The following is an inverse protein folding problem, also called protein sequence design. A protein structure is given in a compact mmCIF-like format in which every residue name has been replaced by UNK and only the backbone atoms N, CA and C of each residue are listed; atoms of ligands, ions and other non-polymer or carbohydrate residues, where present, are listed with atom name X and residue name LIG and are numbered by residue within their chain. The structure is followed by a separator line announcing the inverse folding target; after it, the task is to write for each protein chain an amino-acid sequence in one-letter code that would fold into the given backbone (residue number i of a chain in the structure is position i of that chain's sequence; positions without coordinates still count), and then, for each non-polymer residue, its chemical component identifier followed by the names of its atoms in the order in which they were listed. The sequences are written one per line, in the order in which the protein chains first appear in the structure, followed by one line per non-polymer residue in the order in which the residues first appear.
data_IF_126072241063
#
_entry.id   IF_126072241063
#
_cell.length_a   1.000
_cell.length_b   1.000
_cell.length_c   1.000
_cell.angle_alpha   90.00
_cell.angle_beta   90.00
_cell.angle_gamma   90.00
#
_symmetry.space_group_name_H-M   'P 1'
#
loop_
_entity.id
_entity.type
_entity.pdbx_description
1 polymer ?
#
# COMPACT_ATOMS: atom_id res chain seq x y z
N UNK A 1 10.59 30.16 -20.01
CA UNK A 1 9.48 29.24 -20.24
C UNK A 1 8.50 29.41 -18.87
N UNK A 2 7.02 29.88 -19.10
CA UNK A 2 6.47 29.85 -18.11
C UNK A 2 5.89 27.88 -18.04
N UNK A 3 6.35 27.37 -16.81
CA UNK A 3 6.16 26.08 -16.67
C UNK A 3 4.79 26.17 -16.77
N UNK A 4 3.71 25.73 -17.41
CA UNK A 4 2.17 25.72 -17.51
C UNK A 4 2.09 24.67 -16.31
N UNK A 5 1.40 24.46 -15.10
CA UNK A 5 0.99 23.83 -14.22
C UNK A 5 -0.83 23.99 -14.65
N UNK A 6 -0.96 22.77 -15.17
CA UNK A 6 -2.63 22.57 -15.17
C UNK A 6 -3.07 21.59 -13.77
N UNK A 7 -4.18 22.39 -12.79
CA UNK A 7 -4.29 21.93 -12.20
C UNK A 7 -5.19 20.79 -11.75
N UNK A 8 -5.81 20.69 -13.10
CA UNK A 8 -6.73 19.34 -13.39
C UNK A 8 -5.38 18.22 -13.57
N UNK A 9 -4.95 18.29 -13.85
CA UNK A 9 -3.77 16.99 -13.96
C UNK A 9 -2.71 17.13 -12.74
N UNK A 10 -3.24 17.70 -11.86
CA UNK A 10 -2.10 18.30 -10.41
C UNK A 10 -3.22 17.06 -9.46
N UNK A 11 -4.46 17.21 -10.04
CA UNK A 11 -5.30 16.67 -8.81
C UNK A 11 -5.51 15.67 -9.68
N UNK A 12 -5.21 15.11 -10.69
CA UNK A 12 -5.66 13.59 -11.28
C UNK A 12 -4.66 12.64 -10.96
N UNK A 13 -3.00 13.06 -10.82
CA UNK A 13 -2.58 12.71 -10.42
C UNK A 13 -2.44 12.35 -9.25
N UNK A 14 -2.12 13.83 -7.98
CA UNK A 14 -2.07 13.41 -6.87
C UNK A 14 -3.22 12.64 -6.32
N UNK A 15 -4.40 12.37 -7.18
CA UNK A 15 -5.60 11.56 -6.64
C UNK A 15 -4.64 9.99 -7.18
N UNK A 16 -4.19 9.68 -8.18
CA UNK A 16 -3.32 8.66 -8.58
C UNK A 16 -2.55 8.06 -7.72
N UNK A 17 -1.45 8.54 -7.00
CA UNK A 17 -0.44 8.42 -6.20
C UNK A 17 -1.12 8.02 -5.13
N UNK A 18 -2.33 8.88 -4.00
CA UNK A 18 -2.70 8.61 -2.73
C UNK A 18 -3.29 7.17 -3.24
N UNK A 19 -4.26 7.34 -4.71
CA UNK A 19 -5.27 5.71 -4.91
C UNK A 19 -4.18 4.25 -4.89
N UNK A 20 -2.60 4.53 -5.50
CA UNK A 20 -2.47 3.61 -5.54
C UNK A 20 -1.42 2.90 -4.28
N UNK A 21 -1.16 3.80 -3.14
CA UNK A 21 -0.92 3.45 -1.97
C UNK A 21 -2.19 3.04 -1.17
N UNK A 22 -3.38 3.81 -1.48
CA UNK A 22 -4.37 3.14 -0.74
C UNK A 22 -5.36 1.77 -1.39
N UNK A 23 -4.52 0.58 -0.76
CA UNK A 23 -4.96 -0.24 -1.24
C UNK A 23 -5.74 -1.37 -0.31
N UNK A 24 -5.52 -2.83 -0.60
CA UNK A 24 -6.60 -3.51 0.94
C UNK A 24 -6.18 -3.29 1.82
N UNK A 25 -4.54 -3.25 2.08
CA UNK A 25 -3.92 -3.50 3.53
C UNK A 25 -4.63 -2.17 4.09
N UNK A 26 -4.46 -0.88 3.37
CA UNK A 26 -5.63 0.10 4.23
C UNK A 26 -6.78 -0.01 4.08
N UNK A 27 -7.66 -0.68 2.96
CA UNK A 27 -9.09 -0.65 3.14
C UNK A 27 -9.26 -1.79 4.56
N UNK A 28 -8.82 -2.89 4.58
CA UNK A 28 -9.00 -3.51 5.53
C UNK A 28 -8.58 -3.09 7.09
N UNK A 29 -7.78 -1.82 6.90
CA UNK A 29 -6.99 -1.46 8.21
C UNK A 29 -5.68 -1.94 9.06
N UNK A 30 -6.08 -3.40 8.62
CA UNK A 30 -5.06 -3.65 9.18
C UNK A 30 -3.23 -3.21 9.43
N UNK A 31 -2.61 -2.34 7.99
CA UNK A 31 -1.48 -2.06 8.41
C UNK A 31 -2.00 -0.35 9.08
N UNK A 32 -3.01 0.31 8.81
CA UNK A 32 -2.71 1.26 9.95
C UNK A 32 -2.83 0.99 11.49
N UNK A 33 -3.58 -0.13 11.60
CA UNK A 33 -3.61 -0.60 12.91
C UNK A 33 -2.02 -0.66 13.43
N UNK A 34 -1.52 -1.77 12.93
CA UNK A 34 0.27 -2.21 13.03
C UNK A 34 0.97 -0.67 12.67
N UNK A 35 1.09 -0.20 12.08
CA UNK A 35 1.73 1.06 11.79
C UNK A 35 1.79 1.95 12.85
N UNK A 36 0.73 2.62 13.02
CA UNK A 36 0.40 3.82 13.61
C UNK A 36 -0.63 3.29 14.93
N UNK A 37 -1.58 2.88 14.87
CA UNK A 37 -2.57 3.40 15.96
C UNK A 37 -2.09 2.08 17.50
N UNK A 38 -1.44 0.93 16.90
CA UNK A 38 -0.72 -0.01 17.70
C UNK A 38 0.31 0.84 18.84
N UNK A 39 0.59 2.26 18.94
CA UNK A 39 1.60 3.27 19.15
C UNK A 39 0.99 3.98 19.96
N UNK A 40 -0.75 3.83 19.91
CA UNK A 40 -2.08 4.94 20.64
C UNK A 40 -1.19 6.70 20.03
N UNK A 41 -1.78 7.39 21.22
CA UNK A 41 -1.62 8.17 20.87
C UNK A 41 -0.37 8.85 19.99
N UNK A 42 0.60 8.22 20.29
CA UNK A 42 2.50 8.49 19.74
C UNK A 42 2.26 7.88 18.00
N UNK A 43 0.97 7.35 17.67
CA UNK A 43 0.56 6.90 16.29
C UNK A 43 0.76 8.46 15.51
N UNK A 44 -0.06 9.35 15.97
CA UNK A 44 -0.18 10.75 15.09
C UNK A 44 1.17 11.29 15.21
N UNK A 45 2.22 11.33 15.70
CA UNK A 45 3.63 11.48 15.20
C UNK A 45 4.52 10.85 14.04
N UNK A 46 4.21 9.71 13.95
CA UNK A 46 3.97 8.64 12.88
C UNK A 46 3.35 9.31 11.37
N UNK A 47 2.07 9.50 12.04
CA UNK A 47 1.40 10.17 10.56
C UNK A 47 2.11 11.66 10.32
N UNK A 48 2.65 12.28 11.35
CA UNK A 48 3.22 13.74 10.41
C UNK A 48 4.69 13.38 10.23
N UNK A 49 4.91 12.54 10.07
CA UNK A 49 5.96 11.88 9.51
C UNK A 49 6.06 11.79 8.58
N UNK A 50 5.42 10.74 8.13
CA UNK A 50 4.91 10.59 7.19
C UNK A 50 4.62 11.69 5.58
N UNK A 51 3.83 12.58 6.03
CA UNK A 51 3.36 13.52 5.52
C UNK A 51 4.32 14.33 4.82
N UNK A 52 5.30 14.37 6.16
CA UNK A 52 6.29 15.23 5.36
C UNK A 52 7.29 14.59 4.89
N UNK A 53 7.40 13.57 4.91
CA UNK A 53 8.40 12.01 3.75
C UNK A 53 7.50 12.16 2.57
N UNK A 54 6.46 11.67 2.09
CA UNK A 54 5.71 11.28 1.01
C UNK A 54 5.87 12.51 0.72
N UNK A 55 5.35 13.87 1.05
CA UNK A 55 5.57 15.24 0.37
C UNK A 55 6.99 15.44 0.06
N UNK A 56 7.94 15.49 0.84
CA UNK A 56 9.16 15.46 -0.23
C UNK A 56 9.51 14.54 -1.02
N UNK A 57 9.15 13.68 -1.16
CA UNK A 57 9.94 11.74 -2.01
C UNK A 57 8.75 12.22 -3.46
N UNK A 58 7.59 12.38 -3.06
CA UNK A 58 7.01 12.37 -3.67
C UNK A 58 7.10 13.53 -5.05
N UNK A 59 7.42 14.64 -4.58
CA UNK A 59 8.49 15.45 -5.13
C UNK A 59 9.49 15.28 -6.07
N UNK A 60 10.39 14.47 -5.63
CA UNK A 60 11.39 14.34 -5.94
C UNK A 60 11.43 13.10 -7.12
N UNK A 61 10.45 11.93 -6.68
CA UNK A 61 10.44 10.85 -7.59
C UNK A 61 9.57 11.41 -8.93
N UNK A 62 8.87 11.87 -8.70
CA UNK A 62 7.60 12.69 -10.07
C UNK A 62 8.23 13.28 -10.40
N UNK A 63 8.89 14.78 -9.65
CA UNK A 63 9.93 15.70 -10.95
C UNK A 63 11.52 14.69 -11.43
N UNK A 64 11.67 13.62 -11.40
CA UNK A 64 13.07 12.66 -11.89
C UNK A 64 11.88 11.63 -12.92
N UNK A 65 10.65 11.31 -12.69
CA UNK A 65 10.44 10.84 -13.45
C UNK A 65 10.15 11.93 -15.10
N UNK A 66 9.23 12.89 -14.69
CA UNK A 66 9.19 13.70 -15.67
C UNK A 66 10.62 14.22 -16.46
N UNK A 67 11.95 14.37 -15.79
CA UNK A 67 13.17 14.56 -16.43
C UNK A 67 13.50 13.64 -16.86
N UNK A 68 13.61 12.43 -16.81
CA UNK A 68 14.38 11.67 -17.09
C UNK A 68 13.86 11.16 -18.05
N UNK A 69 12.54 10.78 -18.20
CA UNK A 69 11.67 10.19 -19.55
C UNK A 69 12.25 8.99 -19.76
N UNK A 70 12.27 8.14 -18.78
CA UNK A 70 12.68 6.56 -18.90
C UNK A 70 11.85 6.22 -19.80
N UNK A 71 12.49 5.43 -20.64
CA UNK A 71 11.82 3.93 -21.62
C UNK A 71 11.15 2.95 -21.10
N UNK A 72 11.63 2.57 -19.80
CA UNK A 72 11.21 1.45 -18.79
C UNK A 72 11.11 2.47 -17.27
N UNK A 73 10.16 2.77 -16.72
CA UNK A 73 10.26 3.37 -15.58
C UNK A 73 10.84 2.51 -14.58
N UNK A 74 11.14 1.35 -14.58
CA UNK A 74 11.74 0.02 -13.42
C UNK A 74 13.01 0.31 -13.08
N UNK A 75 13.86 1.57 -14.49
CA UNK A 75 14.98 1.88 -14.56
C UNK A 75 15.40 2.92 -13.89
N UNK A 76 14.18 3.76 -12.83
CA UNK A 76 14.58 4.78 -12.17
C UNK A 76 15.62 4.02 -10.81
N UNK A 77 15.63 2.50 -9.92
CA UNK A 77 16.14 2.01 -9.75
C UNK A 77 17.97 2.47 -9.44
N UNK A 78 18.52 1.72 -10.83
CA UNK A 78 19.54 1.83 -11.87
C UNK A 78 20.05 3.15 -11.40
N UNK A 79 18.84 4.46 -12.35
CA UNK A 79 19.64 5.69 -11.75
C UNK A 79 20.17 5.78 -10.54
N UNK A 80 18.87 5.54 -9.42
CA UNK A 80 19.90 6.02 -8.36
C UNK A 80 20.69 5.21 -7.76
N UNK A 81 20.79 3.72 -7.46
CA UNK A 81 22.06 2.92 -7.35
C UNK A 81 23.23 2.36 -8.08
N UNK A 82 22.84 2.60 -9.30
CA UNK A 82 23.65 2.06 -10.06
C UNK A 82 22.83 0.39 -10.76
N UNK A 83 23.81 -0.13 -11.43
CA UNK A 83 23.19 -1.30 -12.42
C UNK A 83 23.40 -2.24 -11.42
N UNK A 84 24.28 -2.34 -10.73
CA UNK A 84 24.40 -4.06 -9.93
C UNK A 84 23.23 -3.91 -8.46
N UNK A 85 23.40 -2.74 -7.94
CA UNK A 85 21.80 -2.54 -6.95
C UNK A 85 21.03 -2.44 -7.62
N UNK A 86 20.31 -1.50 -8.29
CA UNK A 86 19.33 -1.36 -8.92
C UNK A 86 18.97 -2.93 -9.62
N UNK A 87 19.55 -3.97 -9.98
CA UNK A 87 19.11 -5.38 -10.58
C UNK A 87 18.83 -6.19 -8.66
N UNK A 88 19.80 -6.28 -7.89
CA UNK A 88 19.04 -6.68 -6.87
C UNK A 88 17.64 -6.34 -6.38
N UNK A 89 17.24 -4.84 -6.35
CA UNK A 89 16.13 -4.29 -6.20
C UNK A 89 14.99 -4.49 -6.55
N UNK A 90 15.55 -4.34 -8.14
CA UNK A 90 14.56 -5.22 -9.18
C UNK A 90 14.15 -6.67 -8.87
N UNK A 91 15.58 -7.13 -8.63
CA UNK A 91 14.81 -8.86 -8.01
C UNK A 91 14.21 -9.16 -6.22
N UNK A 92 14.43 -8.65 -5.71
CA UNK A 92 14.03 -8.19 -4.37
C UNK A 92 12.22 -7.50 -4.29
N UNK A 93 11.51 -6.92 -5.43
CA UNK A 93 10.88 -6.22 -5.85
C UNK A 93 9.76 -7.44 -5.90
N UNK A 94 10.47 -8.40 -7.19
CA UNK A 94 9.93 -9.54 -7.69
C UNK A 94 9.30 -10.08 -6.37
N UNK A 95 10.47 -10.74 -5.46
CA UNK A 95 9.79 -11.91 -4.26
C UNK A 95 8.71 -10.57 -3.27
N UNK A 96 9.12 -9.67 -2.91
CA UNK A 96 7.83 -8.70 -2.39
C UNK A 96 6.45 -8.58 -3.36
N UNK A 97 6.61 -8.38 -4.41
CA UNK A 97 5.21 -8.96 -4.87
C UNK A 97 4.45 -10.35 -4.65
N UNK A 98 5.31 -11.76 -4.63
CA UNK A 98 5.21 -12.76 -4.33
C UNK A 98 4.48 -12.85 -3.10
N UNK A 99 4.88 -11.91 -1.88
CA UNK A 99 4.71 -11.60 -0.54
C UNK A 99 3.08 -10.93 -0.75
N UNK A 100 2.93 -10.00 -1.82
CA UNK A 100 1.53 -9.04 -1.51
C UNK A 100 1.17 -10.09 -1.54
N UNK A 101 0.58 -11.27 -3.06
CA UNK A 101 -0.28 -11.92 -3.51
C UNK A 101 -0.62 -13.11 -2.18
N UNK A 102 0.58 -13.27 -1.10
CA UNK A 102 0.09 -13.93 -0.20
C UNK A 102 -0.70 -13.43 1.01
N UNK A 103 -0.01 -12.01 1.01
CA UNK A 103 -1.07 -11.03 2.33
C UNK A 103 -2.23 -10.53 1.26
N UNK A 104 -2.82 -10.29 0.57
CA UNK A 104 -4.00 -10.41 -0.22
C UNK A 104 -4.94 -11.82 0.03
N UNK A 105 -4.45 -12.61 -0.41
CA UNK A 105 -5.39 -13.72 -0.06
C UNK A 105 -5.50 -14.24 1.12
N UNK A 106 -4.37 -14.38 2.09
CA UNK A 106 -4.94 -14.37 3.49
C UNK A 106 -5.64 -13.26 3.82
N UNK A 107 -5.77 -12.03 3.82
CA UNK A 107 -6.48 -10.70 3.96
C UNK A 107 -8.15 -11.52 3.48
N UNK A 108 -8.50 -11.96 2.09
CA UNK A 108 -9.21 -12.39 2.23
C UNK A 108 -9.90 -13.29 3.13
N UNK A 109 -9.08 -14.70 3.27
CA UNK A 109 -9.72 -15.29 4.27
C UNK A 109 -9.89 -14.76 5.75
N UNK A 110 -9.21 -13.81 6.35
CA UNK A 110 -9.56 -13.00 7.20
C UNK A 110 -10.72 -12.50 7.15
N UNK A 111 -11.31 -11.86 6.24
CA UNK A 111 -12.15 -10.89 6.29
C UNK A 111 -13.55 -11.88 6.37
N UNK A 112 -13.40 -13.13 5.75
CA UNK A 112 -14.28 -13.98 5.38
C UNK A 112 -14.70 -14.64 7.15
N UNK A 113 -13.57 -14.73 7.52
CA UNK A 113 -13.96 -14.92 9.23
C UNK A 113 -14.44 -14.20 9.99
N UNK A 114 -14.23 -12.78 9.40
CA UNK A 114 -14.26 -11.79 10.61
C UNK A 114 -16.22 -11.57 10.51
N UNK A 115 -16.15 -11.12 9.07
CA UNK A 115 -17.67 -10.71 8.48
C UNK A 115 -18.95 -12.02 8.50
N UNK A 116 -18.57 -12.99 7.46
CA UNK A 116 -18.92 -13.94 7.57
C UNK A 116 -19.91 -15.34 8.10
N UNK A 117 -18.66 -14.96 9.44
CA UNK A 117 -18.56 -15.49 10.76
C UNK A 117 -18.24 -17.73 10.03
N UNK A 118 -17.73 -17.53 8.39
CA UNK A 118 -17.11 -19.08 8.11
C UNK A 118 -15.73 -19.07 8.55
N UNK A 119 -15.44 -20.43 7.73
CA UNK A 119 -14.08 -20.71 8.39
C UNK A 119 -12.75 -19.73 6.81
N UNK A 120 -11.74 -19.47 7.66
CA UNK A 120 -11.03 -18.70 6.75
C UNK A 120 -10.50 -19.33 5.75
N UNK A 121 -10.63 -20.67 5.10
CA UNK A 121 -10.11 -21.47 4.09
C UNK A 121 -11.11 -21.10 3.43
N UNK A 122 -12.87 -20.82 3.29
CA UNK A 122 -13.57 -20.77 2.44
C UNK A 122 -12.83 -18.90 1.17
N UNK A 123 -12.47 -18.14 2.36
CA UNK A 123 -12.00 -16.80 1.94
C UNK A 123 -10.49 -16.50 1.01
N UNK A 124 -9.77 -17.59 2.18
CA UNK A 124 -8.45 -17.34 1.21
C UNK A 124 -8.23 -18.60 -0.25
N UNK A 125 -9.23 -19.93 -0.07
CA UNK A 125 -9.29 -20.84 -1.35
C UNK A 125 -9.61 -19.96 -2.26
N UNK A 126 -11.00 -19.22 -1.90
CA UNK A 126 -12.20 -18.54 -2.64
C UNK A 126 -11.15 -17.59 -3.73
N UNK A 127 -10.48 -17.03 -2.97
CA UNK A 127 -9.69 -16.09 -3.63
C UNK A 127 -8.63 -16.65 -4.44
N UNK A 128 -8.27 -17.59 -3.84
CA UNK A 128 -6.57 -18.06 -4.54
C UNK A 128 -7.24 -18.62 -5.65
N UNK A 129 -8.68 -19.34 -5.93
CA UNK A 129 -8.88 -19.68 -7.25
C UNK A 129 -9.48 -18.82 -7.92
N UNK A 130 -10.26 -17.62 -7.55
CA UNK A 130 -10.26 -17.01 -8.36
C UNK A 130 -9.53 -16.22 -9.27
N UNK A 131 -8.02 -15.82 -8.70
CA UNK A 131 -7.31 -15.19 -9.19
C UNK A 131 -6.50 -16.43 -10.35
N UNK A 132 -6.27 -17.08 -9.81
CA UNK A 132 -5.29 -18.69 -11.23
C UNK A 132 -6.51 -18.66 -12.10
N UNK A 133 -7.97 -18.85 -11.79
CA UNK A 133 -8.98 -18.31 -13.25
C UNK A 133 -8.81 -17.54 -14.03
N UNK A 134 -8.76 -16.28 -13.15
CA UNK A 134 -8.40 -15.32 -14.22
C UNK A 134 -6.88 -15.26 -14.42
N UNK A 135 -6.15 -15.60 -14.37
CA UNK A 135 -4.35 -15.37 -14.64
C UNK A 135 -4.35 -16.64 -15.96
N UNK A 136 -5.22 -17.50 -16.01
CA UNK A 136 -5.56 -18.47 -16.87
C UNK A 136 -6.47 -18.02 -18.46
N UNK A 137 -7.49 -17.22 -17.81
CA UNK A 137 -8.29 -16.32 -19.13
C UNK A 137 -7.97 -15.33 -19.79
N UNK A 138 -6.47 -14.60 -19.34
CA UNK A 138 -5.14 -13.91 -19.94
C UNK A 138 -6.01 -12.41 -19.20
N UNK A 139 -4.96 -11.42 -19.11
CA UNK A 139 -4.72 -10.18 -18.70
C UNK A 139 -5.30 -9.00 -18.88
N UNK A 140 -5.62 -9.65 -20.69
CA UNK A 140 -6.62 -8.26 -21.61
C UNK A 140 -7.74 -7.97 -21.01
N UNK A 141 -8.80 -8.77 -20.16
CA UNK A 141 -9.83 -8.32 -19.50
C UNK A 141 -9.83 -7.80 -18.12
N UNK A 142 -8.53 -7.75 -17.43
CA UNK A 142 -8.60 -8.18 -15.74
C UNK A 142 -7.94 -6.38 -15.79
N UNK A 143 -7.15 -6.52 -16.72
CA UNK A 143 -6.82 -4.62 -17.11
C UNK A 143 -8.01 -3.47 -16.86
N UNK A 144 -8.97 -3.59 -17.50
CA UNK A 144 -9.91 -2.40 -17.43
C UNK A 144 -11.35 -2.69 -16.64
N UNK A 145 -11.17 -4.12 -15.58
CA UNK A 145 -12.02 -4.55 -14.26
C UNK A 145 -11.85 -4.01 -12.63
N UNK A 146 -10.32 -3.74 -13.35
CA UNK A 146 -9.21 -3.51 -11.87
C UNK A 146 -9.25 -1.97 -11.75
N UNK A 147 -9.11 -1.14 -13.18
CA UNK A 147 -9.36 0.29 -13.17
C UNK A 147 -10.20 0.78 -12.60
N UNK A 148 -11.72 0.13 -12.51
CA UNK A 148 -12.48 1.12 -11.91
C UNK A 148 -12.76 0.58 -10.91
N UNK A 149 -12.03 -0.30 -10.03
CA UNK A 149 -12.33 -0.84 -8.61
C UNK A 149 -11.30 0.27 -7.75
N UNK A 150 -10.01 0.63 -8.13
CA UNK A 150 -9.29 0.78 -7.14
C UNK A 150 -9.86 2.72 -6.63
N UNK A 151 -10.52 3.91 -7.64
CA UNK A 151 -11.28 4.84 -7.13
C UNK A 151 -12.38 4.96 -6.32
N UNK A 152 -12.95 3.64 -6.45
CA UNK A 152 -14.12 3.41 -5.36
C UNK A 152 -13.52 3.12 -4.18
N UNK A 153 -12.89 1.81 -3.70
CA UNK A 153 -12.15 2.04 -2.64
C UNK A 153 -11.90 2.96 -1.75
N UNK A 154 -10.87 3.79 -2.80
CA UNK A 154 -9.96 5.04 -2.03
C UNK A 154 -11.15 5.91 -1.38
N UNK A 155 -12.44 6.18 -2.37
CA UNK A 155 -13.26 7.08 -2.19
C UNK A 155 -14.06 6.60 -1.19
N UNK A 156 -15.04 5.48 -0.95
CA UNK A 156 -14.97 4.88 0.17
C UNK A 156 -14.46 4.72 1.26
N UNK A 157 -13.15 4.29 1.82
CA UNK A 157 -12.26 4.25 2.41
C UNK A 157 -12.32 5.32 3.05
N UNK A 158 -11.98 6.54 2.46
CA UNK A 158 -11.60 7.98 2.93
C UNK A 158 -12.92 8.60 3.16
N UNK A 159 -14.23 8.58 2.67
CA UNK A 159 -15.54 9.14 3.35
C UNK A 159 -15.91 8.63 4.33
N UNK A 160 -16.05 7.33 5.00
CA UNK A 160 -15.96 6.44 5.76
C UNK A 160 -14.99 6.64 6.87
N UNK A 161 -13.79 6.84 6.88
CA UNK A 161 -12.88 7.25 7.56
C UNK A 161 -13.13 8.28 8.32
N UNK A 162 -12.95 9.76 7.13
CA UNK A 162 -13.58 10.80 7.42
C UNK A 162 -15.11 11.16 8.50
N UNK A 163 -16.21 9.98 7.89
CA UNK A 163 -17.37 10.11 8.80
C UNK A 163 -17.21 9.69 10.24
N UNK A 164 -16.28 8.41 10.65
CA UNK A 164 -15.89 7.84 11.88
C UNK A 164 -15.14 8.80 12.37
N UNK A 165 -14.54 9.99 11.92
CA UNK A 165 -13.55 10.57 12.52
C UNK A 165 -14.35 11.58 13.13
N UNK A 166 -15.24 12.45 12.22
CA UNK A 166 -16.00 13.75 12.65
C UNK A 166 -16.61 13.27 14.00
N UNK A 167 -17.67 11.79 14.01
CA UNK A 167 -18.24 11.58 14.91
C UNK A 167 -17.98 11.06 16.15
N UNK A 168 -16.80 10.23 16.51
CA UNK A 168 -16.24 9.84 17.27
C UNK A 168 -15.19 10.78 17.66
N UNK A 169 -14.86 11.72 17.02
CA UNK A 169 -13.66 12.65 17.69
C UNK A 169 -13.64 12.75 19.17
N UNK A 170 -14.64 13.16 19.51
CA UNK A 170 -14.82 13.17 21.35
C UNK A 170 -14.76 12.34 21.85
N UNK A 171 -14.76 10.81 21.60
CA UNK A 171 -14.39 9.21 22.51
C UNK A 171 -13.10 9.30 22.14
N UNK A 172 -12.34 10.15 21.77
CA UNK A 172 -10.53 10.10 21.62
C UNK A 172 -10.15 10.23 23.10
N UNK A 173 -10.31 10.87 23.62
CA UNK A 173 -9.90 11.26 25.16
C UNK A 173 -10.06 10.14 26.23
N UNK A 174 -11.62 9.55 25.89
CA UNK A 174 -12.04 8.10 27.18
C UNK A 174 -11.97 7.41 26.81
N UNK A 175 -10.55 6.55 25.92
CA UNK A 175 -10.19 5.28 25.28
C UNK A 175 -8.97 4.95 26.79
N UNK A 176 -9.28 3.58 27.43
CA UNK A 176 -8.59 3.55 28.16
C UNK A 176 -7.07 2.99 27.94
N UNK A 177 -6.54 3.52 26.65
CA UNK A 177 -5.33 3.32 25.71
C UNK A 177 -4.26 4.52 26.88
N UNK A 178 -4.99 4.90 26.85
CA UNK A 178 -4.23 6.04 27.38
C UNK A 178 -3.27 6.02 28.98
N UNK A 179 -4.45 5.14 29.64
CA UNK A 179 -3.98 5.10 31.04
C UNK A 179 -2.94 3.40 31.01
N UNK A 180 -3.43 2.70 30.39
CA UNK A 180 -3.14 1.52 30.29
C UNK A 180 -2.89 0.57 28.91
N UNK A 181 -1.93 0.97 28.50
CA UNK A 181 -1.91 0.19 26.83
C UNK A 181 -1.98 -1.13 26.79
N UNK A 182 -2.52 -1.80 25.95
CA UNK A 182 -2.87 -3.57 26.33
C UNK A 182 -1.83 -3.92 25.35
N UNK A 183 -1.22 -5.45 26.35
CA UNK A 183 -0.23 -6.00 25.92
C UNK A 183 -0.28 -6.44 24.13
N UNK A 184 -1.45 -6.76 23.63
CA UNK A 184 -1.81 -7.04 21.91
C UNK A 184 -1.30 -5.87 21.51
N UNK A 185 -1.32 -4.61 21.69
CA UNK A 185 -1.28 -3.14 21.43
C UNK A 185 0.93 -3.77 20.98
N UNK A 186 1.23 -3.84 21.57
CA UNK A 186 3.20 -4.17 21.30
C UNK A 186 3.36 -5.45 20.79
N UNK A 187 2.58 -6.21 20.97
CA UNK A 187 2.67 -7.87 19.88
C UNK A 187 2.64 -7.62 18.37
N UNK A 188 1.74 -6.74 18.34
CA UNK A 188 1.61 -6.12 16.72
C UNK A 188 2.55 -5.25 15.80
N UNK A 189 3.62 -4.16 16.82
CA UNK A 189 4.34 -3.17 16.04
C UNK A 189 5.40 -4.26 15.24
N UNK A 190 5.14 -3.53 14.08
CA UNK A 190 6.53 -3.67 13.32
C UNK A 190 7.85 -2.85 13.92
N UNK A 191 8.00 -2.31 14.89
CA UNK A 191 8.90 -1.50 15.35
C UNK A 191 8.90 -1.01 16.74
N UNK A 192 10.29 -1.45 17.51
CA UNK A 192 10.27 -0.67 18.70
C UNK A 192 9.87 0.85 18.91
N UNK A 193 9.66 1.64 18.03
CA UNK A 193 8.89 3.13 18.08
C UNK A 193 8.17 3.53 16.99
N UNK A 194 7.79 4.12 17.64
CA UNK A 194 6.72 5.05 16.49
C UNK A 194 7.57 5.59 15.02
N UNK A 195 8.49 6.06 15.59
CA UNK A 195 9.35 7.09 14.22
C UNK A 195 10.07 6.21 13.15
N UNK A 196 10.44 4.66 13.79
CA UNK A 196 10.62 3.66 13.07
C UNK A 196 10.00 2.82 12.12
N UNK A 197 8.61 2.79 12.91
CA UNK A 197 7.45 2.35 12.01
C UNK A 197 6.98 3.36 11.05
N UNK A 198 7.23 4.54 11.10
CA UNK A 198 6.32 5.57 9.96
C UNK A 198 7.54 5.24 9.11
N UNK A 199 9.02 5.35 9.25
CA UNK A 199 9.97 4.83 8.50
C UNK A 199 9.90 3.47 7.66
N UNK A 200 9.90 2.92 8.51
CA UNK A 200 9.36 1.25 7.60
C UNK A 200 7.99 1.80 6.90
N UNK A 201 7.04 1.82 6.78
CA UNK A 201 6.15 2.22 6.90
C UNK A 201 5.93 3.19 5.23
N UNK A 202 6.82 4.34 5.37
CA UNK A 202 7.25 4.82 4.34
C UNK A 202 8.09 4.72 2.88
N UNK A 203 9.01 3.81 3.73
CA UNK A 203 9.79 3.57 2.88
C UNK A 203 9.99 2.06 1.83
N UNK A 204 9.31 1.20 2.34
CA UNK A 204 8.32 0.20 2.17
C UNK A 204 7.47 0.63 0.82
N UNK A 205 6.50 1.72 0.87
CA UNK A 205 5.77 2.21 0.11
C UNK A 205 6.71 2.95 -0.89
N UNK A 206 7.25 3.77 -0.81
CA UNK A 206 8.78 3.86 -1.69
C UNK A 206 9.03 3.12 -2.41
N UNK A 207 9.12 2.01 -2.05
CA UNK A 207 9.86 0.97 -2.83
C UNK A 207 9.07 -0.16 -3.84
N UNK A 208 7.53 0.10 -3.37
CA UNK A 208 7.19 -0.65 -4.07
C UNK A 208 5.91 0.14 -4.72
N UNK A 209 6.59 1.79 -5.05
CA UNK A 209 5.85 2.85 -5.50
C UNK A 209 6.54 4.18 -6.52
N UNK A 210 7.66 3.21 -6.51
CA UNK A 210 8.61 4.62 -7.02
C UNK A 210 8.39 4.62 -8.61
N UNK A 211 8.64 2.66 -8.75
CA UNK A 211 8.21 3.11 -10.76
C UNK A 211 6.94 3.01 -11.05
N UNK A 212 5.88 3.20 -10.36
CA UNK A 212 4.92 4.18 -10.80
C UNK A 212 4.61 5.48 -10.65
N UNK A 213 5.32 6.30 -9.62
CA UNK A 213 5.23 7.57 -9.32
C UNK A 213 6.16 8.13 -10.31
N UNK A 214 7.22 7.85 -10.78
CA UNK A 214 8.10 7.56 -12.14
C UNK A 214 7.18 7.65 -12.82
N UNK A 215 6.11 6.57 -13.08
CA UNK A 215 5.34 6.60 -14.87
C UNK A 215 4.65 7.71 -14.59
N UNK A 216 4.10 8.24 -13.43
CA UNK A 216 3.12 9.19 -13.23
C UNK A 216 3.69 10.66 -13.35
N UNK A 217 4.76 10.87 -13.26
CA UNK A 217 5.86 11.94 -13.65
C UNK A 217 6.05 12.11 -14.84
N UNK A 218 6.55 10.92 -15.44
CA UNK A 218 6.46 11.17 -16.74
C UNK A 218 5.31 11.69 -18.01
N UNK A 219 4.30 11.70 -17.59
CA UNK A 219 2.83 12.35 -18.25
C UNK A 219 2.57 13.35 -17.75
N UNK A 220 3.58 14.03 -16.63
CA UNK A 220 3.09 15.76 -16.18
C UNK A 220 3.98 16.76 -17.47
N UNK A 221 2.63 17.37 -17.98
CA UNK A 221 3.19 18.72 -18.71
C UNK A 221 4.53 19.59 -18.32
N UNK A 222 5.15 19.43 -17.03
CA UNK A 222 6.16 19.98 -16.58
C UNK A 222 6.46 19.74 -15.62
N UNK A 223 8.19 19.98 -15.17
CA UNK A 223 8.35 19.61 -13.89
C UNK A 223 7.94 19.98 -12.11
N UNK A 224 7.49 21.07 -12.44
CA UNK A 224 6.69 22.06 -11.53
C UNK A 224 4.93 21.34 -11.39
N UNK A 225 4.58 20.87 -12.21
CA UNK A 225 3.14 20.07 -12.05
C UNK A 225 3.43 18.67 -11.56
N UNK A 226 4.41 17.94 -11.95
CA UNK A 226 4.94 16.46 -11.27
C UNK A 226 5.05 16.79 -10.03
N UNK A 227 5.75 17.90 -9.63
CA UNK A 227 6.32 18.27 -8.15
C UNK A 227 5.25 18.38 -7.26
N UNK A 228 4.24 19.48 -7.51
CA UNK A 228 2.80 20.05 -6.79
C UNK A 228 2.23 18.78 -6.61
N UNK A 229 2.03 17.58 -7.96
CA UNK A 229 1.25 16.66 -7.92
C UNK A 229 1.43 15.52 -6.92
N UNK A 230 2.90 15.07 -6.53
CA UNK A 230 3.79 14.66 -5.49
C UNK A 230 3.50 14.93 -4.54
N UNK A 231 3.58 16.08 -3.63
CA UNK A 231 3.27 16.85 -2.84
C UNK A 231 1.89 16.46 -2.21
N UNK A 232 1.12 17.06 -3.25
CA UNK A 232 -0.56 16.58 -3.14
C UNK A 232 -0.70 15.42 -2.88
N UNK A 233 -0.12 14.82 -3.90
CA UNK A 233 -0.54 13.17 -3.44
C UNK A 233 -0.17 12.63 -2.23
N UNK A 234 1.42 13.02 -1.40
CA UNK A 234 1.48 12.49 -0.85
C UNK A 234 1.17 13.10 0.29
N UNK A 235 0.64 14.05 0.55
CA UNK A 235 -0.31 14.84 1.79
C UNK A 235 -1.60 14.07 1.89
N UNK A 236 -2.23 14.13 0.92
CA UNK A 236 -3.64 13.03 1.01
C UNK A 236 -3.48 12.05 0.95
N UNK A 237 -2.71 11.33 0.93
CA UNK A 237 -2.66 9.65 1.67
C UNK A 237 -2.17 10.08 3.04
N UNK A 238 -1.82 11.01 3.56
CA UNK A 238 -1.32 11.35 5.40
C UNK A 238 -2.86 11.97 5.75
N UNK A 239 -2.98 12.64 4.98
CA UNK A 239 -4.84 12.83 5.42
C UNK A 239 -5.44 11.83 5.79
N UNK A 240 -5.62 10.75 4.58
CA UNK A 240 -6.58 9.56 4.75
C UNK A 240 -5.94 8.47 5.79
N UNK A 241 -4.70 9.08 6.28
CA UNK A 241 -4.19 7.88 7.19
C UNK A 241 -4.38 8.03 8.52
N UNK A 242 -4.46 9.83 8.54
CA UNK A 242 -4.80 10.91 9.79
C UNK A 242 -6.59 10.17 10.39
N UNK A 243 -7.39 10.22 9.36
CA UNK A 243 -8.45 9.81 9.83
C UNK A 243 -8.64 8.76 10.31
N UNK A 244 -7.93 7.49 9.97
CA UNK A 244 -7.93 6.11 9.80
C UNK A 244 -7.53 5.81 11.46
N UNK A 245 -6.60 6.62 11.68
CA UNK A 245 -5.73 6.13 12.87
C UNK A 245 -6.42 7.07 14.06
N UNK A 246 -6.71 8.32 13.82
CA UNK A 246 -7.94 8.49 14.75
C UNK A 246 -9.46 8.05 14.97
N UNK A 247 -9.80 7.53 13.94
CA UNK A 247 -11.19 6.42 14.01
C UNK A 247 -10.68 5.37 15.12
N UNK A 248 -9.17 4.92 14.61
CA UNK A 248 -9.16 3.68 15.41
C UNK A 248 -8.94 3.80 17.08
N UNK A 249 -7.96 5.21 16.87
CA UNK A 249 -7.74 5.81 18.59
C UNK A 249 -9.16 5.83 19.32
N UNK A 250 -10.43 6.55 18.65
CA UNK A 250 -11.33 6.70 18.76
C UNK A 250 -12.60 5.07 19.35
N UNK A 251 -12.01 4.01 18.65
CA UNK A 251 -12.57 2.74 19.20
C UNK A 251 -11.87 1.99 18.98
N UNK A 252 -10.70 2.34 20.09
CA UNK A 252 -9.94 1.14 20.07
C UNK A 252 -10.07 -0.40 20.54
N UNK A 253 -10.58 -0.19 21.76
CA UNK A 253 -10.89 -1.46 22.48
C UNK A 253 -11.66 -2.37 21.66
N UNK A 254 -12.41 -1.91 20.31
CA UNK A 254 -13.21 -2.26 19.47
C UNK A 254 -12.05 -3.37 18.87
N UNK A 255 -11.38 -2.49 18.27
CA UNK A 255 -10.23 -2.68 17.19
C UNK A 255 -8.88 -3.83 17.21
N UNK A 256 -8.70 -3.42 18.38
CA UNK A 256 -7.23 -4.04 18.96
C UNK A 256 -7.20 -5.51 18.56
N UNK A 257 -5.88 -6.38 18.13
CA UNK A 257 -6.26 -7.40 18.07
C UNK A 257 -7.08 -8.05 17.05
N UNK A 258 -7.88 -7.33 16.11
CA UNK A 258 -9.30 -8.11 15.19
C UNK A 258 -8.01 -7.66 13.76
N UNK A 259 -8.53 -8.55 12.43
CA UNK A 259 -7.46 -8.85 11.88
C UNK A 259 -8.19 -7.71 10.43
N UNK A 260 -9.45 -7.26 9.93
CA UNK A 260 -10.00 -6.19 9.55
C UNK A 260 -10.56 -5.11 10.27
N UNK A 261 -9.97 -3.97 10.70
CA UNK A 261 -10.31 -3.09 11.68
C UNK A 261 -11.34 -2.60 11.10
N UNK A 262 -11.46 -2.16 10.54
CA UNK A 262 -12.25 -1.40 8.98
C UNK A 262 -13.59 -1.79 8.99
N UNK A 263 -14.13 -3.18 9.15
CA UNK A 263 -14.80 -3.65 9.05
C UNK A 263 -15.99 -3.46 10.15
N UNK A 264 -14.60 -3.80 11.41
CA UNK A 264 -15.90 -3.04 12.78
C UNK A 264 -16.13 -1.94 12.83
N UNK A 265 -15.13 -0.80 12.45
CA UNK A 265 -15.47 0.56 12.30
C UNK A 265 -16.90 0.89 11.76
N UNK A 266 -16.69 -0.25 10.10
CA UNK A 266 -17.92 0.12 9.58
C UNK A 266 -19.14 -0.32 10.29
N UNK A 267 -18.99 -1.21 10.81
CA UNK A 267 -20.52 -1.74 11.97
C UNK A 267 -20.68 -1.06 13.19
N UNK A 268 -19.80 0.15 13.11
CA UNK A 268 -20.22 0.91 14.59
C UNK A 268 -21.45 2.17 13.75
N UNK A 269 -21.39 2.03 12.70
CA UNK A 269 -21.82 2.89 11.87
C UNK A 269 -23.49 2.24 11.70
N UNK A 270 -23.42 1.14 11.03
CA UNK A 270 -24.57 -0.08 10.22
C UNK A 270 -23.97 -0.85 10.31
N UNK A 271 -25.07 -2.45 9.94
CA UNK A 271 -24.56 -3.56 9.22
C UNK A 271 -24.47 -3.29 7.90
N UNK A 272 -25.08 -2.51 7.31
CA UNK A 272 -24.92 -2.61 5.76
C UNK A 272 -24.16 -1.54 5.22
N UNK A 273 -23.43 -0.48 6.19
CA UNK A 273 -21.79 -0.20 6.12
C UNK A 273 -21.08 -0.99 6.02
N UNK A 274 -21.09 -2.16 7.11
CA UNK A 274 -19.97 -3.31 7.22
C UNK A 274 -19.64 -4.20 6.26
N UNK A 275 -21.19 -4.09 5.66
CA UNK A 275 -21.48 -4.93 4.28
C UNK A 275 -20.69 -4.64 2.93
N UNK A 276 -20.97 -2.91 3.01
CA UNK A 276 -20.39 -2.55 1.91
C UNK A 276 -18.26 -2.52 2.14
N UNK A 277 -18.03 -2.22 2.90
CA UNK A 277 -16.76 -2.80 3.54
C UNK A 277 -16.05 -3.94 3.24
N UNK A 278 -16.92 -5.17 3.27
CA UNK A 278 -17.06 -6.31 2.86
C UNK A 278 -16.47 -6.76 1.68
N UNK A 279 -17.40 -6.01 1.02
CA UNK A 279 -17.23 -6.30 -0.74
C UNK A 279 -15.96 -5.12 -1.27
N UNK A 280 -16.13 -3.88 -0.61
CA UNK A 280 -14.63 -2.84 -0.98
C UNK A 280 -13.84 -3.71 -0.79
N UNK A 281 -13.13 -4.37 0.09
CA UNK A 281 -11.68 -4.94 1.05
C UNK A 281 -12.21 -6.34 -0.02
N UNK A 282 -13.06 -7.28 -0.19
CA UNK A 282 -13.19 -8.18 -1.41
C UNK A 282 -12.69 -7.70 -2.68
N UNK A 283 -13.21 -7.20 -3.31
CA UNK A 283 -12.79 -5.98 -4.28
C UNK A 283 -11.39 -5.52 -4.57
N UNK A 284 -10.77 -4.72 -3.63
CA UNK A 284 -9.09 -4.24 -3.10
C UNK A 284 -8.48 -5.44 -3.13
N UNK A 285 -8.88 -6.55 -2.47
CA UNK A 285 -7.90 -7.83 -2.30
C UNK A 285 -7.76 -8.56 -3.95
N UNK A 286 -9.05 -8.60 -4.61
CA UNK A 286 -8.95 -9.20 -5.72
C UNK A 286 -7.96 -8.40 -6.98
N UNK A 287 -8.31 -6.74 -6.74
CA UNK A 287 -7.75 -6.37 -7.49
C UNK A 287 -6.45 -5.77 -7.44
N UNK A 288 -5.69 -6.29 -6.23
CA UNK A 288 -3.89 -5.89 -5.88
C UNK A 288 -3.85 -7.75 -6.29
N UNK A 289 -4.24 -8.97 -5.93
CA UNK A 289 -3.67 -10.48 -6.11
C UNK A 289 -3.53 -10.39 -7.33
N UNK A 290 -4.83 -10.33 -8.23
CA UNK A 290 -4.87 -10.99 -9.63
C UNK A 290 -3.93 -10.44 -10.62
N UNK A 291 -3.72 -8.92 -11.07
CA UNK A 291 -2.54 -8.58 -11.47
C UNK A 291 -1.25 -9.03 -10.88
N UNK A 292 -1.01 -9.10 -9.62
CA UNK A 292 0.61 -9.68 -9.04
C UNK A 292 0.70 -10.67 -9.57
N UNK A 293 -0.31 -11.85 -9.32
CA UNK A 293 -0.12 -13.29 -9.59
C UNK A 293 0.31 -13.55 -11.11
N UNK A 294 -0.62 -12.50 -11.78
CA UNK A 294 -0.34 -12.43 -13.15
C UNK A 294 1.32 -12.44 -13.84
N UNK A 295 1.94 -10.95 -12.82
CA UNK A 295 3.37 -10.48 -12.96
C UNK A 295 4.41 -11.74 -12.24
N UNK A 296 3.99 -12.50 -10.92
CA UNK A 296 4.58 -13.14 -11.02
C UNK A 296 5.26 -14.43 -12.07
N UNK A 297 3.88 -14.85 -12.24
CA UNK A 297 3.84 -16.27 -13.21
C UNK A 297 4.74 -15.49 -14.26
N UNK A 298 4.87 -14.34 -14.77
CA UNK A 298 4.90 -13.91 -16.60
C UNK A 298 6.51 -13.51 -16.46
N UNK A 299 6.60 -13.40 -15.05
CA UNK A 299 8.40 -13.30 -14.84
C UNK A 299 8.65 -14.70 -14.61
N UNK A 300 8.10 -15.76 -13.99
CA UNK A 300 8.69 -16.73 -13.91
C UNK A 300 8.98 -17.63 -15.55
N UNK A 301 7.64 -17.45 -16.20
CA UNK A 301 7.65 -18.01 -17.60
C UNK A 301 9.10 -17.49 -18.36
N UNK A 302 9.85 -16.35 -17.91
CA UNK A 302 10.88 -16.01 -18.96
C UNK A 302 11.77 -16.80 -19.25
N UNK A 303 11.95 -17.59 -18.23
CA UNK A 303 12.72 -19.17 -17.88
C UNK A 303 12.11 -20.18 -18.10
N UNK A 304 11.23 -20.37 -18.49
CA UNK A 304 10.14 -21.93 -18.73
C UNK A 304 9.70 -21.71 -20.07
N UNK A 305 9.94 -23.04 -20.53
CA UNK A 305 9.15 -23.18 -21.89
C UNK A 305 7.59 -23.10 -21.69
N UNK A 306 6.92 -21.99 -22.70
CA UNK A 306 5.45 -21.93 -23.37
C UNK A 306 4.28 -23.06 -22.84
N UNK A 307 4.78 -24.24 -23.16
CA UNK A 307 4.26 -25.57 -22.96
C UNK A 307 3.68 -25.89 -21.50
N UNK A 308 4.25 -25.20 -20.66
CA UNK A 308 4.88 -25.52 -18.94
C UNK A 308 3.47 -24.22 -18.37
N UNK A 309 3.40 -23.09 -19.14
CA UNK A 309 2.28 -22.41 -19.28
C UNK A 309 1.00 -22.04 -18.10
N UNK A 310 0.48 -23.07 -18.62
CA UNK A 310 -0.95 -23.54 -17.77
C UNK A 310 -0.24 -24.52 -15.94
N UNK A 311 0.37 -25.01 -15.93
CA UNK A 311 0.96 -26.09 -14.66
C UNK A 311 1.64 -25.22 -14.06
N UNK A 312 2.22 -24.36 -14.61
CA UNK A 312 2.95 -22.45 -13.84
C UNK A 312 2.05 -22.43 -13.40
N UNK A 313 1.00 -21.57 -13.74
CA UNK A 313 -0.25 -21.33 -13.17
C UNK A 313 -1.00 -22.13 -12.09
N UNK A 314 -1.08 -22.95 -12.31
CA UNK A 314 -1.88 -24.05 -11.23
C UNK A 314 -0.76 -24.07 -10.04
N UNK A 315 0.26 -24.45 -10.23
CA UNK A 315 1.62 -24.83 -9.11
C UNK A 315 1.36 -23.37 -8.30
N UNK A 316 1.61 -22.18 -8.88
CA UNK A 316 1.85 -20.93 -8.12
C UNK A 316 0.37 -20.63 -7.24
N UNK A 317 -0.61 -20.75 -7.61
CA UNK A 317 -2.45 -21.02 -7.03
C UNK A 317 -2.02 -21.40 -6.17
N UNK A 318 -1.65 -22.91 -6.15
CA UNK A 318 -1.91 -23.85 -4.95
C UNK A 318 -0.71 -23.51 -3.84
N UNK A 319 0.39 -22.93 -4.21
CA UNK A 319 1.35 -22.31 -3.29
C UNK A 319 1.01 -20.89 -2.71
N UNK A 320 0.53 -20.06 -3.58
CA UNK A 320 0.00 -18.87 -3.14
C UNK A 320 -1.19 -18.80 -2.50
N UNK A 321 -2.09 -19.85 -2.34
CA UNK A 321 -3.64 -20.06 -0.90
C UNK A 321 -2.58 -21.55 0.11
N UNK A 322 -1.82 -21.95 -0.44
CA UNK A 322 -0.80 -22.40 0.87
C UNK A 322 -0.22 -21.81 2.00
N UNK A 323 0.53 -20.32 1.37
CA UNK A 323 1.32 -19.44 2.40
C UNK A 323 -0.45 -18.31 2.13
N UNK A 324 -1.45 -18.01 1.54
CA UNK A 324 -2.61 -17.84 2.29
C UNK A 324 -3.13 -18.27 3.22
N UNK A 325 -2.84 -19.38 3.78
CA UNK A 325 -3.45 -20.03 5.22
C UNK A 325 -3.07 -19.48 6.76
N UNK A 326 -1.17 -18.77 5.90
CA UNK A 326 -0.84 -17.73 7.39
C UNK A 326 -1.83 -16.80 7.57
N UNK A 327 -1.55 -16.54 9.19
CA UNK A 327 -2.14 -15.06 9.49
C UNK A 327 -1.65 -14.16 8.82
N UNK A 328 -3.07 -12.98 8.49
CA UNK A 328 -3.28 -11.77 7.85
C UNK A 328 -2.09 -10.85 8.34
N UNK A 329 -2.78 -10.74 9.60
CA UNK A 329 -1.61 -9.55 10.04
C UNK A 329 -0.60 -10.05 10.73
N UNK A 330 -0.16 -11.37 10.85
CA UNK A 330 1.36 -11.78 10.95
C UNK A 330 2.26 -11.52 9.80
N UNK A 331 1.08 -12.08 8.48
CA UNK A 331 2.38 -11.65 7.21
C UNK A 331 2.74 -9.72 7.09
N UNK A 332 1.57 -8.84 7.87
CA UNK A 332 1.74 -7.45 7.28
C UNK A 332 3.06 -7.34 8.79
N UNK A 333 3.09 -7.75 9.45
CA UNK A 333 3.80 -6.93 10.62
C UNK A 333 5.18 -8.15 10.21
N UNK A 334 5.18 -8.78 9.58
CA UNK A 334 6.48 -9.41 9.11
C UNK A 334 7.67 -9.17 7.35
N UNK A 335 6.42 -8.91 6.97
CA UNK A 335 6.82 -8.47 5.51
C UNK A 335 7.05 -7.52 5.58
N UNK A 336 5.89 -6.54 5.35
CA UNK A 336 5.95 -5.16 5.41
C UNK A 336 7.32 -4.37 6.14
N UNK A 337 7.43 -4.42 7.25
CA UNK A 337 8.40 -4.10 7.76
C UNK A 337 9.94 -4.26 7.24
N UNK A 338 10.22 -6.02 6.95
CA UNK A 338 11.25 -6.38 6.07
C UNK A 338 11.31 -5.32 4.56
N UNK A 339 10.12 -5.27 4.29
CA UNK A 339 10.10 -4.65 2.65
C UNK A 339 10.72 -3.44 3.21
N UNK A 340 10.57 -2.62 4.50
CA UNK A 340 10.56 -1.24 4.94
C UNK A 340 11.86 -1.08 5.06
N UNK A 341 12.82 -2.04 5.62
CA UNK A 341 14.13 -2.09 5.83
C UNK A 341 14.97 -2.05 4.21
N UNK A 342 14.56 -2.38 3.35
CA UNK A 342 15.37 -2.01 1.67
C UNK A 342 14.65 -1.50 1.67
N UNK A 343 13.41 -1.23 1.66
CA UNK A 343 12.79 0.13 1.43
C UNK A 343 14.07 1.62 1.54
N UNK A 344 14.04 1.35 3.04
CA UNK A 344 15.09 2.33 3.45
C UNK A 344 16.38 2.85 2.75
N UNK A 345 16.97 1.45 2.08
CA UNK A 345 18.53 1.83 1.39
C UNK A 345 17.79 2.41 0.43
N UNK A 346 16.91 1.84 0.05
CA UNK A 346 16.60 2.99 -1.66
C UNK A 346 16.19 4.30 -1.68
N UNK A 347 15.40 4.15 -0.31
CA UNK A 347 15.00 6.02 0.15
C UNK A 347 16.59 7.10 0.63
N UNK A 348 17.06 6.16 1.29
CA UNK A 348 18.71 6.69 1.31
C UNK A 348 19.76 6.94 0.32
N UNK A 349 19.57 5.79 -0.62
CA UNK A 349 20.00 6.27 -2.12
C UNK A 349 19.03 7.53 -2.79
N UNK A 350 18.03 7.72 -2.85
CA UNK A 350 17.32 8.23 -3.51
C UNK A 350 17.82 9.99 -3.01
N UNK A 351 18.10 10.10 -1.81
CA UNK A 351 18.43 11.19 -0.95
C UNK A 351 19.69 11.47 -1.08
N UNK A 352 20.85 10.58 -1.33
CA UNK A 352 21.60 10.63 -1.26
C UNK A 352 22.71 11.32 -2.59
N UNK A 353 21.54 10.83 -3.89
CA UNK A 353 21.48 10.96 -5.58
C UNK A 353 21.49 12.34 -5.65
N UNK A 354 20.12 13.07 -4.90
CA UNK A 354 19.55 13.96 -5.03
C UNK A 354 19.90 14.96 -4.40
N UNK A 355 20.72 15.09 -3.18
CA UNK A 355 21.65 15.92 -2.84
C UNK A 355 23.04 15.76 -3.90
N UNK A 356 23.64 15.42 -4.00
CA UNK A 356 24.84 15.27 -4.93
C UNK A 356 24.55 15.79 -5.91
N UNK A 357 23.49 15.63 -7.15
CA UNK A 357 23.05 16.65 -8.16
C UNK A 357 22.67 17.66 -7.96
N UNK A 358 22.39 18.14 -6.69
CA UNK A 358 22.22 19.90 -6.01
C UNK A 358 23.67 20.41 -5.91
N UNK A 359 24.39 19.87 -5.54
CA UNK A 359 25.59 20.03 -5.33
C UNK A 359 26.73 20.37 -6.60
N UNK A 360 26.43 19.43 -7.61
CA UNK A 360 27.15 19.86 -8.33
C UNK A 360 26.49 20.54 -9.17
N UNK A 361 25.54 21.10 -9.41
CA UNK A 361 25.00 21.65 -10.22
C UNK A 361 25.43 23.31 -9.78
N UNK A 362 25.50 23.53 -8.23
CA UNK A 362 25.58 24.50 -8.34
C UNK A 362 27.23 25.24 -7.92
N UNK A 363 28.15 24.26 -8.76
CA UNK A 363 29.37 24.79 -9.24
C UNK A 363 29.72 25.36 -10.44
N UNK A 364 28.28 25.13 -11.52
CA UNK A 364 28.68 25.47 -12.65
C UNK A 364 27.85 26.70 -12.95
#
# INVERSE_FOLDING_TARGET
MNQKVDFKNVIKMAGAFAAYLIGAGFATGQEILQFFASYGIQGLWGVLIIAILFAIFGFVVMVKGHQLQLALPSQIFHYYTGPVLGRLIEFFTLIFVVGIVVIMISGSGALVEEHFKLPSEVGFIGMGVLCALTVLLGLNRLVDIIGAIGPVIVVFTVVIGGWIFFRDLSLLGEQPIYDVMPDKAYEIRPAANVFMSAILFFSYNILAGAVFYTQLGKEANSAKEAGIAGVLGGLALAVAVLFMVISMLSNYELIIGTQVPNLLLGNTISPVVAFLFAIVIMLGVYSTAAPMYWLVKNELMRFLPNSVDKLTTIILGVLFMAGGSLPFGTLIGTIYPFAGYIGMAVVLAILSRTVYNKATIGHI
#
